data_IF_817720033490
#
_entry.id   IF_817720033490
#
_cell.length_a   1.000
_cell.length_b   1.000
_cell.length_c   1.000
_cell.angle_alpha   90.00
_cell.angle_beta   90.00
_cell.angle_gamma   90.00
#
_symmetry.space_group_name_H-M   'P 1'
#
loop_
_entity.id
_entity.type
_entity.pdbx_description
1 polymer ?
#
# COMPACT_ATOMS: atom_id res chain seq x y z
N UNK A 1 30.22 -10.89 -27.58
CA UNK A 1 29.19 -11.62 -27.45
C UNK A 1 27.55 -10.63 -26.95
N UNK A 2 27.09 -10.43 -27.56
CA UNK A 2 25.72 -9.30 -27.27
C UNK A 2 25.25 -9.79 -26.23
N UNK A 3 25.08 -9.01 -25.11
CA UNK A 3 23.73 -8.74 -24.26
C UNK A 3 23.12 -7.70 -24.44
N UNK A 4 21.89 -7.54 -24.55
CA UNK A 4 20.23 -7.06 -24.90
C UNK A 4 20.29 -6.25 -23.75
N UNK A 5 20.15 -4.84 -24.51
CA UNK A 5 19.92 -3.90 -24.21
C UNK A 5 18.01 -3.83 -23.52
N UNK A 6 18.30 -3.66 -21.83
CA UNK A 6 16.95 -4.15 -21.40
C UNK A 6 16.49 -2.45 -21.45
N UNK A 7 15.85 -2.35 -22.45
CA UNK A 7 14.60 -0.43 -22.39
C UNK A 7 14.35 -0.56 -21.04
N UNK A 8 14.89 0.73 -20.27
CA UNK A 8 14.27 0.96 -19.32
C UNK A 8 12.80 1.74 -19.92
N UNK A 9 11.69 1.66 -19.45
CA UNK A 9 11.23 2.75 -19.98
C UNK A 9 11.54 3.59 -19.11
N UNK A 10 11.46 4.55 -19.63
CA UNK A 10 11.47 6.03 -18.89
C UNK A 10 10.30 6.65 -19.00
N UNK A 11 10.11 6.95 -17.79
CA UNK A 11 8.09 7.40 -17.46
C UNK A 11 7.71 7.90 -16.54
N UNK A 12 8.39 8.09 -15.63
CA UNK A 12 7.72 8.90 -14.24
C UNK A 12 9.01 10.01 -13.89
N UNK A 13 9.22 11.24 -14.17
CA UNK A 13 9.69 12.03 -13.00
C UNK A 13 10.31 12.41 -11.68
N UNK A 14 11.43 12.03 -11.80
CA UNK A 14 12.36 12.42 -9.98
C UNK A 14 11.50 13.88 -9.66
N UNK A 15 9.91 14.42 -9.90
CA UNK A 15 9.68 15.53 -9.53
C UNK A 15 10.09 16.14 -8.35
N UNK A 16 10.35 14.94 -7.20
CA UNK A 16 10.27 14.82 -5.72
C UNK A 16 11.85 14.23 -5.39
N UNK A 17 12.36 13.87 -5.89
CA UNK A 17 14.01 13.70 -5.70
C UNK A 17 14.09 14.37 -5.04
N UNK A 18 14.46 15.70 -5.30
CA UNK A 18 15.60 16.66 -4.18
C UNK A 18 14.49 17.04 -2.97
N UNK A 19 13.26 16.38 -2.65
CA UNK A 19 12.71 16.43 -1.42
C UNK A 19 13.29 14.97 -0.35
N UNK A 20 14.13 14.13 -0.95
CA UNK A 20 14.66 13.23 0.28
C UNK A 20 15.72 13.29 0.25
N UNK A 21 15.88 13.28 1.53
CA UNK A 21 17.52 13.55 2.13
C UNK A 21 18.21 12.62 1.43
N UNK A 22 19.28 13.38 0.84
CA UNK A 22 20.46 12.72 -0.23
C UNK A 22 20.32 11.22 0.10
N UNK A 23 20.61 11.38 1.67
CA UNK A 23 21.50 9.50 2.39
C UNK A 23 20.21 8.48 1.86
N UNK A 24 18.87 8.74 1.53
CA UNK A 24 17.97 7.92 1.28
C UNK A 24 17.96 7.94 0.13
N UNK A 25 18.18 8.04 -0.89
CA UNK A 25 18.01 8.54 -2.41
C UNK A 25 18.94 6.71 -2.87
N UNK A 26 19.84 6.28 -2.02
CA UNK A 26 19.89 4.64 -2.32
C UNK A 26 19.41 4.10 -2.14
N UNK A 27 18.69 3.65 -1.22
CA UNK A 27 17.17 3.19 -0.72
C UNK A 27 15.77 3.30 -1.23
N UNK A 28 15.11 4.15 -1.80
CA UNK A 28 14.49 4.38 -2.93
C UNK A 28 14.36 3.77 -4.26
N UNK A 29 13.55 3.04 -4.50
CA UNK A 29 13.42 1.88 -5.59
C UNK A 29 12.65 3.08 -6.71
N UNK A 30 11.69 3.22 -6.26
CA UNK A 30 10.32 3.89 -6.99
C UNK A 30 10.30 5.43 -6.22
N UNK A 31 9.42 6.24 -6.93
CA UNK A 31 8.77 7.45 -6.59
C UNK A 31 7.44 7.21 -7.15
N UNK A 32 5.76 7.25 -6.43
CA UNK A 32 4.71 6.88 -7.73
C UNK A 32 4.11 7.91 -7.09
N UNK A 33 3.48 9.09 -7.77
CA UNK A 33 2.65 9.78 -7.68
C UNK A 33 1.10 9.18 -7.91
N UNK A 34 0.55 9.01 -6.81
CA UNK A 34 -0.75 8.40 -7.07
C UNK A 34 -1.48 9.61 -6.77
N UNK A 35 -3.00 9.38 -6.63
CA UNK A 35 -4.50 10.41 -7.03
C UNK A 35 -4.53 10.99 -5.42
N UNK A 36 -4.30 12.19 -5.18
CA UNK A 36 -4.35 12.66 -3.93
C UNK A 36 -5.64 12.90 -3.41
N UNK A 37 -6.33 11.52 -3.41
CA UNK A 37 -7.68 11.46 -2.54
C UNK A 37 -7.40 10.83 -1.27
N UNK A 38 -8.80 11.01 -0.56
CA UNK A 38 -8.88 10.07 0.54
C UNK A 38 -8.42 8.27 0.51
N UNK A 39 -8.07 7.57 -0.45
CA UNK A 39 -7.33 6.68 -0.11
C UNK A 39 -5.81 6.37 -1.04
N UNK A 40 -5.42 7.39 -0.89
CA UNK A 40 -4.49 7.56 -1.32
C UNK A 40 -3.22 6.38 -0.81
N UNK A 41 -3.49 6.43 0.40
CA UNK A 41 -2.74 5.61 1.70
C UNK A 41 -3.00 4.08 0.66
N UNK A 42 -3.93 4.12 0.74
CA UNK A 42 -4.30 2.66 0.12
C UNK A 42 -3.94 2.49 -1.76
N UNK A 43 -3.71 3.21 -2.21
CA UNK A 43 -3.27 3.08 -3.65
C UNK A 43 -1.96 3.14 -3.72
N UNK A 44 -1.44 3.69 -2.49
CA UNK A 44 0.63 3.31 -2.81
C UNK A 44 0.74 1.60 -2.43
N UNK A 45 -0.16 1.66 -1.39
CA UNK A 45 -0.17 -0.10 -0.88
C UNK A 45 -0.25 -1.11 -2.52
N UNK A 46 -1.98 -0.30 -3.08
CA UNK A 46 -1.67 -1.01 -4.65
C UNK A 46 -0.70 -1.24 -5.50
N UNK A 47 0.06 -0.06 -5.56
CA UNK A 47 1.30 0.53 -6.46
C UNK A 47 2.29 -0.28 -5.89
N UNK A 48 2.25 -0.03 -5.22
CA UNK A 48 3.69 -1.61 -4.37
C UNK A 48 3.25 -2.89 -4.65
N UNK A 49 2.32 -3.18 -4.95
CA UNK A 49 1.79 -4.39 -5.00
C UNK A 49 1.78 -4.54 -6.45
N UNK A 50 1.90 -4.03 -7.37
CA UNK A 50 1.55 -4.06 -9.05
C UNK A 50 0.04 -3.85 -9.48
N UNK A 51 -0.64 -3.44 -8.84
CA UNK A 51 -2.21 -3.20 -8.51
C UNK A 51 -2.74 -1.78 -9.07
N UNK A 52 -1.76 -0.59 -9.27
CA UNK A 52 -1.95 0.49 -9.99
C UNK A 52 -2.79 1.09 -10.89
N UNK A 53 -3.20 0.01 -11.92
CA UNK A 53 -4.00 -0.13 -13.15
C UNK A 53 -5.48 -0.41 -12.80
N UNK A 54 -5.94 -1.21 -11.94
CA UNK A 54 -7.12 -1.74 -11.85
C UNK A 54 -7.86 -1.46 -10.19
N UNK A 55 -8.06 -0.38 -9.98
CA UNK A 55 -8.56 0.04 -8.67
C UNK A 55 -8.06 -0.60 -7.85
N UNK A 56 -6.69 -0.88 -7.70
CA UNK A 56 -6.37 -1.94 -6.96
C UNK A 56 -6.60 -1.58 -5.18
N UNK A 57 -6.18 -0.27 -5.03
CA UNK A 57 -7.00 0.44 -3.71
C UNK A 57 -8.37 -0.50 -3.16
N UNK A 58 -9.08 -0.56 -3.81
CA UNK A 58 -10.32 -1.15 -3.70
C UNK A 58 -10.14 -2.54 -2.78
N UNK A 59 -9.13 -3.45 -3.77
CA UNK A 59 -9.03 -5.16 -3.45
C UNK A 59 -7.95 -5.06 -2.05
N UNK A 60 -7.20 -3.74 -1.90
CA UNK A 60 -6.45 -4.06 -0.86
C UNK A 60 -7.31 -3.30 0.66
N UNK A 61 -8.37 -2.57 0.26
CA UNK A 61 -8.91 -2.40 1.43
C UNK A 61 -10.12 -3.21 1.74
N UNK A 62 -10.45 -4.50 0.03
CA UNK A 62 -10.93 -5.53 0.52
C UNK A 62 -10.51 -6.56 1.72
N UNK A 63 -9.08 -6.70 0.57
CA UNK A 63 -8.27 -7.61 2.06
C UNK A 63 -8.20 -7.52 3.66
N UNK A 64 -8.17 -6.42 3.98
CA UNK A 64 -7.66 -5.54 4.87
C UNK A 64 -9.35 -6.40 5.66
N UNK A 65 -9.80 -5.73 4.88
CA UNK A 65 -11.52 -5.96 5.68
C UNK A 65 -11.55 -7.62 5.88
N UNK A 66 -11.32 -8.69 4.84
CA UNK A 66 -11.16 -9.80 4.94
C UNK A 66 -10.11 -10.11 6.57
N UNK A 67 -9.76 -10.00 6.13
CA UNK A 67 -8.59 -10.31 7.42
C UNK A 67 -8.66 -10.05 9.20
N UNK A 68 -9.96 -8.80 8.94
CA UNK A 68 -10.07 -8.32 10.00
C UNK A 68 -11.18 -9.50 10.46
N UNK A 69 -11.77 -9.71 9.67
CA UNK A 69 -13.43 -10.45 10.01
C UNK A 69 -13.10 -11.55 10.12
N UNK A 70 -11.94 -12.26 9.33
CA UNK A 70 -11.45 -13.51 9.08
C UNK A 70 -10.89 -14.26 10.82
N UNK A 71 -10.25 -13.02 11.14
CA UNK A 71 -9.33 -13.04 12.76
C UNK A 71 -9.49 -12.07 13.63
N UNK A 72 -11.14 -12.05 13.71
CA UNK A 72 -11.80 -10.62 14.53
C UNK A 72 -11.59 -11.13 16.15
N UNK A 73 -11.07 -12.19 16.84
CA UNK A 73 -11.04 -11.77 18.01
C UNK A 73 -8.83 -11.49 18.35
N UNK A 74 -8.66 -12.17 16.88
CA UNK A 74 -7.30 -11.38 17.12
C UNK A 74 -6.39 -9.93 17.22
N UNK A 75 -7.71 -9.48 16.48
CA UNK A 75 -7.42 -8.53 16.20
C UNK A 75 -8.41 -7.20 17.01
N UNK A 76 -9.49 -8.25 17.53
CA UNK A 76 -9.60 -7.41 18.80
C UNK A 76 -8.79 -7.20 19.79
N UNK A 77 -8.19 -8.36 19.58
CA UNK A 77 -6.84 -7.76 21.14
C UNK A 77 -6.25 -6.89 20.91
N UNK A 78 -5.40 -7.18 19.61
CA UNK A 78 -4.27 -6.08 19.03
C UNK A 78 -4.60 -4.97 18.51
N UNK A 79 -6.07 -4.60 18.29
CA UNK A 79 -6.61 -3.31 18.19
C UNK A 79 -7.41 -2.60 19.34
N UNK A 80 -7.61 -3.61 20.23
CA UNK A 80 -8.47 -3.00 21.57
C UNK A 80 -9.58 -2.04 21.10
N UNK A 81 -10.14 -1.14 21.74
CA UNK A 81 -10.47 0.16 21.49
C UNK A 81 -11.01 0.54 20.40
N UNK A 82 -9.69 0.24 19.45
CA UNK A 82 -9.89 1.26 17.98
C UNK A 82 -10.16 -0.04 16.80
N UNK A 83 -10.52 -1.47 17.10
CA UNK A 83 -11.17 -2.45 16.42
C UNK A 83 -12.06 -1.49 15.44
N UNK A 84 -13.31 -1.38 15.81
CA UNK A 84 -14.48 -1.10 15.25
C UNK A 84 -14.15 0.26 14.37
N UNK A 85 -13.31 1.17 14.53
CA UNK A 85 -12.93 2.78 13.75
C UNK A 85 -11.95 1.59 12.66
N UNK A 86 -11.40 0.82 12.95
CA UNK A 86 -9.91 0.38 11.72
C UNK A 86 -11.22 -0.46 10.74
N UNK A 87 -12.13 -1.23 11.25
CA UNK A 87 -13.02 -1.92 10.72
C UNK A 87 -13.60 -1.34 9.99
N UNK A 88 -14.50 -0.13 10.66
CA UNK A 88 -15.30 0.34 9.27
C UNK A 88 -14.16 1.01 8.40
N UNK A 89 -13.08 1.71 8.71
CA UNK A 89 -12.21 2.39 7.91
C UNK A 89 -11.72 1.62 6.41
N UNK A 90 -11.41 0.64 7.12
CA UNK A 90 -11.70 -0.47 5.78
C UNK A 90 -12.04 -1.05 5.14
N UNK A 91 -13.76 -1.03 5.53
CA UNK A 91 -14.64 -1.59 4.87
C UNK A 91 -14.98 -0.24 3.46
N UNK A 92 -14.79 -0.99 2.37
CA UNK A 92 -14.90 -0.15 1.10
C UNK A 92 -16.24 -0.65 0.33
N UNK A 93 -17.22 0.11 0.51
CA UNK A 93 -18.47 -0.21 -0.31
C UNK A 93 -18.39 -0.40 -1.73
N UNK A 94 -18.94 -0.94 -2.27
CA UNK A 94 -18.63 -1.12 -3.99
C UNK A 94 -18.89 0.48 -4.75
N UNK A 95 -19.61 1.33 -4.23
CA UNK A 95 -19.49 2.47 -4.64
C UNK A 95 -19.76 3.79 -4.04
N UNK A 96 -18.03 3.43 -3.72
CA UNK A 96 -17.46 4.89 -2.89
C UNK A 96 -17.04 5.86 -3.96
N UNK A 97 -16.82 6.52 -3.97
CA UNK A 97 -15.44 7.73 -5.05
C UNK A 97 -15.22 8.08 -4.02
N UNK A 98 -14.88 8.62 -3.07
CA UNK A 98 -13.48 8.93 -2.16
C UNK A 98 -13.72 8.59 -0.87
N UNK A 99 -13.22 8.57 0.02
CA UNK A 99 -12.53 8.28 1.23
C UNK A 99 -12.68 9.45 2.02
N UNK A 100 -13.67 9.61 3.07
CA UNK A 100 -13.27 10.34 4.42
C UNK A 100 -12.40 10.48 4.96
N UNK A 101 -11.60 11.43 5.95
CA UNK A 101 -10.35 11.34 6.68
C UNK A 101 -10.43 10.04 7.98
N UNK A 102 -12.05 10.09 8.37
CA UNK A 102 -11.72 8.72 9.15
C UNK A 102 -12.00 7.61 8.40
N UNK A 103 -11.73 7.70 7.40
CA UNK A 103 -11.25 5.86 6.35
C UNK A 103 -9.69 5.78 6.00
N UNK A 104 -9.07 7.45 6.14
CA UNK A 104 -8.05 7.48 5.68
C UNK A 104 -6.91 5.98 6.25
N UNK A 105 -6.08 5.52 5.50
CA UNK A 105 -5.16 4.84 6.14
C UNK A 105 -4.09 5.52 7.33
N UNK A 106 -4.37 4.90 8.35
CA UNK A 106 -3.45 4.93 9.89
C UNK A 106 -2.74 4.20 10.33
N UNK A 107 -1.77 4.17 11.05
CA UNK A 107 -0.66 3.31 11.23
C UNK A 107 -1.13 2.03 11.80
N UNK A 108 -2.54 2.06 12.23
CA UNK A 108 -3.18 0.71 12.93
C UNK A 108 -2.94 0.09 11.45
N UNK A 109 -3.46 0.53 10.67
CA UNK A 109 -3.73 -0.40 9.14
C UNK A 109 -2.93 -1.04 8.70
N UNK A 110 -1.80 0.12 8.68
CA UNK A 110 -0.19 -0.14 7.98
C UNK A 110 -0.20 -1.85 8.74
N UNK A 111 0.13 -1.37 10.45
CA UNK A 111 0.55 -2.55 10.64
C UNK A 111 -0.32 -4.35 9.99
N UNK A 112 -1.71 -3.81 10.07
CA UNK A 112 -2.49 -4.92 9.53
C UNK A 112 -1.92 -5.33 7.41
N UNK A 113 -2.05 -4.60 6.89
CA UNK A 113 -1.38 -5.09 5.78
C UNK A 113 0.48 -5.44 5.74
N UNK A 114 1.36 -5.44 6.71
CA UNK A 114 2.11 -6.13 6.96
C UNK A 114 2.18 -7.38 7.36
N UNK A 115 1.14 -7.76 8.24
CA UNK A 115 0.69 -8.89 8.54
C UNK A 115 0.22 -9.49 7.35
N UNK A 116 -0.61 -9.27 6.74
CA UNK A 116 -1.37 -9.61 5.41
C UNK A 116 -0.52 -10.34 4.89
N UNK A 117 0.49 -9.07 4.24
CA UNK A 117 1.72 -9.01 3.10
C UNK A 117 2.40 -10.29 3.97
N UNK A 118 2.60 -10.67 4.67
CA UNK A 118 3.40 -11.66 5.50
C UNK A 118 3.28 -13.43 5.29
N UNK A 119 1.78 -13.20 5.52
CA UNK A 119 1.00 -14.33 5.24
C UNK A 119 0.71 -14.83 3.95
N UNK A 120 0.42 -13.74 3.09
CA UNK A 120 0.49 -14.27 1.44
C UNK A 120 1.80 -14.46 0.81
N UNK A 121 2.83 -14.20 1.60
CA UNK A 121 4.36 -14.12 0.62
C UNK A 121 5.09 -15.55 1.49
N UNK A 122 4.31 -15.98 2.61
CA UNK A 122 4.98 -17.40 2.73
C UNK A 122 3.93 -18.32 1.80
N UNK A 123 2.90 -18.01 1.06
CA UNK A 123 2.25 -18.74 0.18
C UNK A 123 2.49 -18.76 -1.32
N UNK A 124 3.06 -17.61 -1.83
CA UNK A 124 3.91 -17.06 -3.04
C UNK A 124 5.01 -16.51 -2.53
N UNK A 125 5.58 -17.64 -3.40
CA UNK A 125 7.27 -17.52 -3.39
C UNK A 125 7.81 -16.43 -4.81
N UNK A 126 7.09 -16.08 -5.20
CA UNK A 126 6.83 -15.28 -6.60
C UNK A 126 6.90 -13.58 -6.09
N UNK A 127 6.46 -13.54 -5.28
CA UNK A 127 6.63 -11.73 -4.77
C UNK A 127 7.56 -11.14 -3.78
N UNK A 128 8.50 -12.24 -3.47
CA UNK A 128 9.71 -11.85 -2.55
C UNK A 128 10.40 -11.32 -2.87
N UNK A 129 10.49 -10.20 -3.99
CA UNK A 129 11.64 -9.27 -4.12
C UNK A 129 11.28 -8.15 -4.79
N UNK A 130 10.37 -7.25 -4.07
CA UNK A 130 9.74 -6.21 -4.58
C UNK A 130 9.28 -4.83 -3.51
N UNK A 131 9.68 -5.08 -2.24
CA UNK A 131 9.68 -4.13 -1.52
C UNK A 131 11.18 -3.99 -0.71
N UNK A 132 11.79 -3.02 -1.23
CA UNK A 132 12.89 -2.06 -0.85
C UNK A 132 12.12 -0.64 -1.02
N UNK A 133 11.93 0.05 -0.10
CA UNK A 133 11.63 1.23 0.34
C UNK A 133 10.85 1.97 -0.92
N UNK A 134 9.35 1.77 -0.80
CA UNK A 134 8.16 3.04 -1.17
C UNK A 134 8.56 4.24 -0.30
N UNK A 135 9.05 5.57 -0.57
CA UNK A 135 9.28 6.38 0.26
C UNK A 135 7.88 7.40 -0.45
N UNK A 136 6.75 8.24 0.54
CA UNK A 136 6.18 8.84 0.32
C UNK A 136 6.68 10.33 0.74
N UNK A 137 6.07 11.04 -0.36
CA UNK A 137 6.74 12.64 -0.65
C UNK A 137 5.17 13.31 0.03
N UNK A 138 4.66 13.85 0.77
CA UNK A 138 4.05 14.44 1.56
C UNK A 138 4.06 15.81 1.06
N UNK A 139 3.24 16.40 -0.34
CA UNK A 139 3.09 17.77 -0.69
C UNK A 139 1.67 18.28 0.06
#
# INVERSE_FOLDING_TARGET
MRRASRRTQSGSNMAYGHCLEQDWLPHVDAIIDVVSDGNFGYRCIASGLGLADVDGWRIVRKRMYDEIIGYEDLWREVLGSSFETVKNAVHCPEKQEGASFKEWLTLPHSYLYVVLHRRHCTTDLSLQWQMKGISIGLG
#
